data_IF_393464652776
#
_entry.id   IF_393464652776
#
_cell.length_a   1.000
_cell.length_b   1.000
_cell.length_c   1.000
_cell.angle_alpha   90.00
_cell.angle_beta   90.00
_cell.angle_gamma   90.00
#
_symmetry.space_group_name_H-M   'P 1'
#
loop_
_entity.id
_entity.type
_entity.pdbx_description
1 polymer ?
#
# COMPACT_ATOMS: atom_id res chain seq x y z
N UNK A 1 -3.66 -37.70 25.33
CA UNK A 1 -5.04 -38.47 24.43
C UNK A 1 -5.15 -39.46 26.16
N UNK A 2 -6.26 -40.10 25.35
CA UNK A 2 -6.81 -41.09 26.80
C UNK A 2 -6.72 -42.35 26.07
N UNK A 3 -5.87 -43.56 25.79
CA UNK A 3 -5.75 -44.48 25.58
C UNK A 3 -6.78 -45.43 26.06
N UNK A 4 -7.42 -45.08 27.48
CA UNK A 4 -7.60 -45.66 28.25
C UNK A 4 -9.13 -46.60 27.61
N UNK A 5 -9.50 -45.41 26.98
CA UNK A 5 -10.87 -45.15 26.74
C UNK A 5 -10.93 -46.78 24.99
N UNK A 6 -9.77 -46.44 24.26
CA UNK A 6 -9.64 -47.07 23.54
C UNK A 6 -9.25 -48.56 23.06
N UNK A 7 -8.50 -48.79 24.59
CA UNK A 7 -8.21 -49.95 25.10
C UNK A 7 -9.21 -50.93 25.52
N UNK A 8 -9.96 -50.00 26.00
CA UNK A 8 -11.59 -50.43 27.10
C UNK A 8 -12.75 -50.69 25.91
N UNK A 9 -12.39 -49.75 24.87
CA UNK A 9 -13.56 -50.21 23.95
C UNK A 9 -13.20 -51.87 22.84
N UNK A 10 -11.83 -51.81 22.67
CA UNK A 10 -10.93 -53.28 22.31
C UNK A 10 -11.88 -54.07 23.47
N UNK A 11 -11.17 -54.11 23.97
CA UNK A 11 -11.76 -55.14 25.58
C UNK A 11 -13.47 -55.44 25.87
N UNK A 12 -14.28 -54.38 25.32
CA UNK A 12 -15.66 -54.78 25.41
C UNK A 12 -16.14 -55.07 24.00
N UNK A 13 -15.05 -55.37 23.29
CA UNK A 13 -15.40 -55.39 21.90
C UNK A 13 -15.40 -57.05 21.82
N UNK A 14 -14.12 -57.66 22.13
CA UNK A 14 -14.06 -58.95 22.71
C UNK A 14 -15.15 -59.35 23.66
N UNK A 15 -15.41 -58.76 24.57
CA UNK A 15 -16.28 -59.62 25.15
C UNK A 15 -17.78 -59.64 24.81
N UNK A 16 -18.15 -58.96 23.81
CA UNK A 16 -19.57 -58.64 23.26
C UNK A 16 -19.31 -59.91 22.32
N UNK A 17 -18.15 -59.87 21.54
CA UNK A 17 -18.23 -61.01 20.38
C UNK A 17 -18.12 -62.43 21.02
N UNK A 18 -17.94 -62.58 22.48
CA UNK A 18 -17.74 -63.99 23.26
C UNK A 18 -19.15 -64.06 24.23
N UNK A 19 -19.98 -63.14 23.81
CA UNK A 19 -21.28 -63.24 24.54
C UNK A 19 -22.47 -64.59 25.06
N UNK A 20 -22.24 -64.97 23.46
CA UNK A 20 -23.01 -66.11 23.38
C UNK A 20 -21.99 -67.62 23.77
N UNK A 21 -20.51 -67.92 23.74
CA UNK A 21 -19.79 -68.48 24.24
C UNK A 21 -20.25 -68.96 25.29
N UNK A 22 -19.64 -70.44 25.55
CA UNK A 22 -19.78 -70.52 26.97
C UNK A 22 -18.87 -69.96 28.07
N UNK A 23 -19.02 -70.64 29.04
CA UNK A 23 -18.19 -69.88 30.42
C UNK A 23 -16.69 -69.79 29.98
N UNK A 24 -15.96 -71.18 29.60
CA UNK A 24 -14.46 -71.18 29.63
C UNK A 24 -13.87 -70.15 28.78
N UNK A 25 -14.84 -70.18 27.54
CA UNK A 25 -14.23 -69.49 26.27
C UNK A 25 -14.20 -67.84 27.02
N UNK A 26 -15.84 -67.34 27.38
CA UNK A 26 -15.71 -66.34 28.36
C UNK A 26 -14.46 -65.45 29.37
N UNK A 27 -14.16 -66.55 30.63
CA UNK A 27 -13.33 -66.71 31.36
C UNK A 27 -11.91 -66.59 30.36
N UNK A 28 -11.60 -67.11 29.59
CA UNK A 28 -10.00 -67.13 28.68
C UNK A 28 -10.27 -65.94 28.05
N UNK A 29 -11.41 -65.16 27.28
CA UNK A 29 -11.42 -63.86 26.69
C UNK A 29 -10.97 -62.54 27.82
N UNK A 30 -11.98 -62.89 28.78
CA UNK A 30 -11.91 -61.55 29.95
C UNK A 30 -10.52 -61.95 30.26
N UNK A 31 -9.41 -62.72 30.85
CA UNK A 31 -7.93 -62.83 31.03
C UNK A 31 -7.17 -62.62 30.16
N UNK A 32 -7.06 -62.96 28.97
CA UNK A 32 -6.74 -62.03 27.88
C UNK A 32 -7.11 -60.95 27.63
N UNK A 33 -8.36 -60.20 27.76
CA UNK A 33 -8.27 -59.21 27.56
C UNK A 33 -7.93 -58.15 28.60
N UNK A 34 -7.40 -58.40 29.59
CA UNK A 34 -6.59 -57.88 30.74
C UNK A 34 -5.25 -58.22 30.63
N UNK A 35 -4.66 -58.83 30.42
CA UNK A 35 -3.38 -58.92 29.97
C UNK A 35 -2.73 -58.27 28.68
N UNK A 36 -3.54 -57.88 27.44
CA UNK A 36 -3.56 -57.48 26.58
C UNK A 36 -3.01 -55.61 26.49
N UNK A 37 -3.86 -55.14 28.19
CA UNK A 37 -3.53 -54.12 28.35
C UNK A 37 -2.81 -53.43 28.03
N UNK A 38 -1.33 -54.00 28.84
CA UNK A 38 -0.27 -53.02 28.78
C UNK A 38 0.42 -53.19 28.00
N UNK A 39 0.84 -54.26 27.01
CA UNK A 39 1.04 -55.08 25.71
C UNK A 39 0.58 -54.13 24.64
N UNK A 40 -0.80 -53.77 24.83
CA UNK A 40 -1.67 -53.14 23.62
C UNK A 40 -1.15 -51.29 23.76
N UNK A 41 -1.38 -50.95 24.54
CA UNK A 41 -0.54 -49.94 25.48
C UNK A 41 0.99 -49.38 24.62
N UNK A 42 1.60 -50.57 25.07
CA UNK A 42 3.08 -50.53 24.51
C UNK A 42 3.09 -50.12 23.27
N UNK A 43 2.17 -51.14 21.94
CA UNK A 43 2.60 -50.86 20.68
C UNK A 43 1.55 -49.82 20.49
N UNK A 44 0.61 -49.07 21.14
CA UNK A 44 0.45 -48.23 20.26
C UNK A 44 1.00 -47.07 20.53
N UNK A 45 1.92 -46.54 21.94
CA UNK A 45 2.77 -45.10 21.71
C UNK A 45 4.29 -45.91 20.94
N UNK A 46 4.32 -46.77 20.55
CA UNK A 46 5.47 -47.36 19.75
C UNK A 46 4.67 -47.07 18.36
N UNK A 47 3.89 -47.11 17.61
CA UNK A 47 3.15 -46.76 16.40
C UNK A 47 2.89 -45.47 16.53
N UNK A 48 2.20 -44.75 17.69
CA UNK A 48 2.00 -42.97 17.64
C UNK A 48 3.62 -42.48 17.51
N UNK A 49 4.15 -42.88 18.26
CA UNK A 49 5.99 -42.74 18.01
C UNK A 49 6.57 -42.48 16.85
N UNK A 50 6.37 -43.11 16.39
CA UNK A 50 6.99 -43.51 14.83
C UNK A 50 5.84 -43.06 13.87
N UNK A 51 5.03 -42.80 14.00
CA UNK A 51 3.88 -41.53 13.27
C UNK A 51 4.00 -39.95 13.69
N UNK A 52 4.36 -39.81 14.67
CA UNK A 52 4.74 -38.35 14.61
C UNK A 52 6.40 -38.48 14.04
N UNK A 53 7.04 -38.95 14.54
CA UNK A 53 8.72 -38.98 13.76
C UNK A 53 8.25 -39.07 11.98
N UNK A 54 7.38 -39.78 11.26
CA UNK A 54 6.98 -39.19 9.84
C UNK A 54 6.51 -38.12 9.44
N UNK A 55 5.51 -37.27 10.43
CA UNK A 55 4.56 -36.35 10.07
C UNK A 55 5.55 -35.10 10.80
N UNK A 56 7.18 -35.35 11.48
CA UNK A 56 7.56 -33.92 11.70
C UNK A 56 8.86 -33.83 10.71
N UNK A 57 9.06 -35.25 9.87
CA UNK A 57 9.76 -34.97 8.71
C UNK A 57 9.12 -33.95 7.53
N UNK A 58 8.10 -34.47 7.31
CA UNK A 58 7.29 -33.51 6.18
C UNK A 58 6.55 -32.05 6.80
N UNK A 59 6.15 -31.64 8.25
CA UNK A 59 6.14 -31.07 8.92
C UNK A 59 7.29 -29.46 8.97
N UNK A 60 8.51 -29.78 8.60
CA UNK A 60 9.72 -28.97 8.55
C UNK A 60 9.65 -27.78 7.51
N UNK A 61 9.71 -26.45 8.45
CA UNK A 61 10.38 -26.23 9.73
C UNK A 61 9.87 -26.89 11.12
N UNK A 62 8.55 -27.31 11.35
CA UNK A 62 7.80 -27.06 12.04
C UNK A 62 8.09 -28.60 12.67
N UNK A 63 7.57 -28.97 13.71
CA UNK A 63 7.74 -30.63 14.41
C UNK A 63 6.64 -31.02 15.23
N UNK A 64 6.21 -32.49 15.06
CA UNK A 64 5.45 -32.80 16.46
C UNK A 64 6.01 -33.78 16.86
N UNK A 65 5.82 -34.15 17.99
CA UNK A 65 6.66 -35.26 19.08
C UNK A 65 5.70 -35.44 20.31
N UNK A 66 5.73 -36.84 20.39
CA UNK A 66 4.82 -37.56 21.61
C UNK A 66 6.06 -37.48 22.53
N UNK A 67 5.18 -36.53 23.61
CA UNK A 67 5.86 -36.34 25.25
C UNK A 67 4.83 -37.71 25.84
N UNK A 68 5.77 -37.91 27.31
CA UNK A 68 4.82 -38.39 28.24
C UNK A 68 4.79 -37.55 29.49
N UNK A 69 3.42 -37.22 29.78
CA UNK A 69 3.28 -36.21 31.16
C UNK A 69 2.46 -37.72 31.94
N UNK A 70 2.90 -37.77 33.24
CA UNK A 70 2.30 -38.80 34.00
C UNK A 70 1.35 -39.93 33.77
N UNK A 71 2.33 -40.83 32.51
CA UNK A 71 2.03 -42.19 31.99
C UNK A 71 0.89 -41.81 30.75
N UNK A 72 0.85 -40.44 30.50
CA UNK A 72 -0.49 -40.15 29.34
C UNK A 72 0.38 -39.82 28.50
N UNK A 73 0.24 -40.30 26.86
CA UNK A 73 1.08 -39.60 25.49
C UNK A 73 0.29 -38.26 25.71
N UNK A 74 1.10 -37.36 25.56
CA UNK A 74 0.31 -36.18 24.83
C UNK A 74 1.11 -35.38 23.55
N UNK A 75 0.54 -34.80 22.28
CA UNK A 75 1.31 -34.45 21.20
C UNK A 75 1.59 -32.74 21.71
N UNK A 76 2.90 -32.67 21.17
CA UNK A 76 3.16 -31.25 21.48
C UNK A 76 3.77 -31.35 19.62
N UNK A 77 3.01 -30.02 19.24
CA UNK A 77 3.50 -29.80 18.30
C UNK A 77 4.42 -28.30 18.25
N UNK A 78 5.28 -28.08 17.86
CA UNK A 78 5.87 -26.87 17.34
C UNK A 78 5.82 -26.29 15.60
N UNK A 79 5.02 -25.92 15.48
CA UNK A 79 4.21 -24.69 14.13
C UNK A 79 5.95 -24.43 13.20
N UNK A 80 6.20 -24.22 12.33
CA UNK A 80 7.06 -23.24 11.56
C UNK A 80 6.83 -22.37 11.75
N UNK A 81 7.61 -21.30 12.11
CA UNK A 81 7.40 -19.78 12.65
C UNK A 81 6.74 -18.99 11.63
N UNK A 82 6.37 -19.21 10.97
CA UNK A 82 5.70 -18.71 9.60
C UNK A 82 4.62 -19.47 9.65
N UNK A 83 3.90 -20.22 10.67
CA UNK A 83 2.71 -20.60 10.90
C UNK A 83 1.86 -20.42 12.29
N UNK A 84 2.79 -19.93 13.25
CA UNK A 84 2.40 -19.36 14.34
C UNK A 84 1.09 -18.25 14.34
N UNK A 85 0.75 -18.04 13.21
CA UNK A 85 -0.42 -16.94 12.52
C UNK A 85 -1.64 -17.58 12.45
N UNK A 86 -1.86 -18.87 12.83
CA UNK A 86 -3.16 -19.43 13.25
C UNK A 86 -3.65 -20.16 14.53
N UNK A 87 -4.78 -19.99 15.29
CA UNK A 87 -5.20 -20.18 16.76
C UNK A 87 -5.65 -21.65 16.59
N UNK A 88 -5.01 -22.46 17.45
CA UNK A 88 -5.51 -23.67 18.02
C UNK A 88 -6.33 -23.26 18.97
N UNK A 89 -7.64 -24.31 18.70
CA UNK A 89 -8.87 -24.01 19.41
C UNK A 89 -9.10 -25.82 20.13
N UNK A 90 -8.32 -25.29 21.46
CA UNK A 90 -8.93 -26.99 22.02
C UNK A 90 -9.92 -25.80 23.37
N UNK A 91 -11.04 -26.37 23.17
CA UNK A 91 -12.12 -26.88 24.12
C UNK A 91 -12.38 -26.51 25.61
N UNK A 92 -13.62 -25.38 25.44
CA UNK A 92 -14.33 -26.13 26.58
C UNK A 92 -16.06 -26.43 26.19
N UNK A 93 -16.57 -27.59 26.49
CA UNK A 93 -17.79 -27.46 25.80
C UNK A 93 -19.08 -26.73 26.52
N UNK A 94 -20.36 -26.43 26.46
CA UNK A 94 -21.50 -27.08 27.19
C UNK A 94 -22.68 -26.74 25.97
N UNK A 95 -23.51 -26.93 25.28
CA UNK A 95 -24.94 -26.55 25.83
C UNK A 95 -25.12 -25.38 24.40
N UNK A 96 -25.98 -25.52 23.51
CA UNK A 96 -26.98 -25.05 22.92
C UNK A 96 -27.25 -25.32 22.00
N UNK A 97 -28.55 -26.52 21.22
CA UNK A 97 -29.18 -27.14 20.04
C UNK A 97 -29.42 -25.52 19.54
N UNK A 98 -28.90 -25.66 18.44
CA UNK A 98 -30.17 -25.08 17.42
C UNK A 98 -29.22 -25.11 15.60
N UNK A 99 -29.72 -25.81 15.21
CA UNK A 99 -29.66 -25.97 13.48
C UNK A 99 -30.70 -24.70 13.56
N UNK A 100 -29.95 -23.83 12.75
CA UNK A 100 -30.63 -22.58 11.80
C UNK A 100 -29.93 -23.08 10.53
N UNK A 101 -30.64 -23.31 9.53
CA UNK A 101 -30.32 -22.76 7.96
C UNK A 101 -30.22 -21.03 7.52
N UNK A 102 -29.42 -20.82 6.78
CA UNK A 102 -29.45 -20.57 5.66
C UNK A 102 -29.22 -18.95 5.88
N UNK A 103 -28.13 -18.76 6.10
CA UNK A 103 -28.36 -16.76 5.69
C UNK A 103 -26.83 -16.99 4.85
N UNK A 104 -26.97 -16.38 3.29
CA UNK A 104 -26.02 -16.00 2.57
C UNK A 104 -24.43 -15.74 2.78
N UNK A 105 -24.26 -16.56 2.23
CA UNK A 105 -22.20 -16.94 1.99
C UNK A 105 -22.43 -15.86 1.08
N UNK A 106 -21.79 -14.40 1.20
CA UNK A 106 -21.50 -13.62 0.45
C UNK A 106 -20.09 -14.16 0.01
N UNK A 107 -20.09 -15.00 -1.26
CA UNK A 107 -18.77 -15.10 -2.05
C UNK A 107 -17.92 -14.25 -2.30
N UNK A 108 -17.15 -13.69 -0.99
CA UNK A 108 -15.90 -12.92 -1.24
C UNK A 108 -15.36 -13.97 -2.04
N UNK A 109 -14.72 -13.47 -3.15
CA UNK A 109 -14.41 -13.96 -4.60
C UNK A 109 -12.89 -15.12 -4.28
N UNK A 110 -13.41 -16.46 -4.25
CA UNK A 110 -12.93 -17.30 -3.52
C UNK A 110 -11.22 -18.10 -4.26
N UNK A 111 -10.61 -16.58 -4.77
CA UNK A 111 -9.02 -17.21 -4.52
C UNK A 111 -8.23 -15.47 -3.82
N UNK A 112 -8.88 -14.98 -3.21
CA UNK A 112 -8.01 -14.55 -2.17
C UNK A 112 -7.64 -14.65 -1.04
N UNK A 113 -6.28 -15.00 -0.65
CA UNK A 113 -5.72 -15.47 0.67
C UNK A 113 -6.09 -14.76 1.71
N UNK A 114 -7.04 -15.51 2.56
CA UNK A 114 -7.81 -15.31 4.35
C UNK A 114 -6.89 -14.93 5.46
N UNK A 115 -6.14 -14.09 5.31
CA UNK A 115 -5.46 -14.22 6.48
C UNK A 115 -5.81 -14.41 7.68
N UNK A 116 -5.30 -15.16 8.66
CA UNK A 116 -5.80 -15.37 9.85
C UNK A 116 -4.79 -14.40 10.89
N UNK A 117 -5.74 -13.50 11.57
CA UNK A 117 -5.12 -12.64 12.70
C UNK A 117 -5.88 -12.89 14.39
N UNK A 118 -4.69 -13.28 15.18
CA UNK A 118 -5.26 -13.20 16.48
C UNK A 118 -4.80 -12.58 17.03
N UNK A 119 -6.24 -11.75 18.01
CA UNK A 119 -5.69 -10.72 18.91
C UNK A 119 -6.31 -10.58 20.34
N UNK A 120 -5.35 -10.53 20.75
CA UNK A 120 -5.72 -10.41 22.84
C UNK A 120 -5.80 -9.20 23.07
N UNK A 121 -7.48 -8.94 23.43
CA UNK A 121 -8.28 -7.94 23.51
C UNK A 121 -8.63 -8.09 25.52
N UNK A 122 -8.33 -6.96 25.74
CA UNK A 122 -8.96 -6.52 27.40
C UNK A 122 -9.90 -6.77 27.45
N UNK A 123 -10.52 -7.78 28.01
CA UNK A 123 -11.91 -7.77 28.78
C UNK A 123 -12.94 -6.82 28.13
N UNK A 124 -12.42 -5.58 28.61
CA UNK A 124 -13.23 -4.05 28.35
C UNK A 124 -13.47 -4.08 27.35
N UNK A 125 -12.65 -4.38 25.90
CA UNK A 125 -12.75 -4.01 25.06
C UNK A 125 -13.38 -5.25 24.28
N UNK A 126 -13.36 -6.38 24.81
CA UNK A 126 -14.47 -7.11 23.98
C UNK A 126 -16.08 -7.49 24.53
N UNK A 127 -15.97 -6.89 25.29
CA UNK A 127 -17.54 -6.43 25.88
C UNK A 127 -18.51 -5.43 25.05
N UNK A 128 -17.09 -4.82 24.51
CA UNK A 128 -17.78 -3.11 24.01
C UNK A 128 -18.23 -4.00 22.49
N UNK A 129 -17.07 -4.41 21.97
CA UNK A 129 -17.50 -4.95 20.55
C UNK A 129 -18.57 -6.02 20.90
N UNK A 130 -18.56 -6.95 21.89
CA UNK A 130 -19.66 -7.68 21.73
C UNK A 130 -21.45 -6.98 21.46
N UNK A 131 -21.29 -5.95 22.52
CA UNK A 131 -22.53 -5.38 23.17
C UNK A 131 -22.81 -4.42 21.63
N UNK A 132 -21.63 -3.52 20.84
CA UNK A 132 -21.77 -3.00 19.51
C UNK A 132 -22.55 -4.05 18.52
N UNK A 133 -21.94 -5.40 18.34
CA UNK A 133 -22.57 -6.26 17.71
C UNK A 133 -23.74 -6.78 17.61
N UNK A 134 -23.95 -6.88 19.09
CA UNK A 134 -25.47 -7.38 19.26
C UNK A 134 -26.51 -6.45 19.33
N UNK A 135 -26.52 -5.27 19.55
CA UNK A 135 -26.96 -4.01 18.87
C UNK A 135 -27.14 -3.51 17.46
N UNK A 136 -26.44 -4.73 16.73
CA UNK A 136 -26.63 -4.30 15.46
C UNK A 136 -26.97 -5.82 15.09
N UNK A 137 -27.64 -6.82 15.03
CA UNK A 137 -27.53 -8.15 15.50
C UNK A 137 -26.82 -8.83 14.35
N UNK A 138 -25.38 -8.66 14.46
CA UNK A 138 -24.33 -9.19 13.73
C UNK A 138 -23.29 -9.94 14.64
N UNK A 139 -22.33 -11.00 14.21
CA UNK A 139 -21.35 -11.52 14.75
C UNK A 139 -20.43 -10.24 14.97
N UNK A 140 -19.59 -10.55 16.01
CA UNK A 140 -18.58 -9.75 16.85
C UNK A 140 -17.55 -9.62 15.80
N UNK A 141 -17.77 -10.60 14.86
CA UNK A 141 -16.08 -11.10 14.29
C UNK A 141 -16.65 -10.14 12.62
N UNK A 142 -18.22 -9.86 12.03
CA UNK A 142 -18.45 -9.59 11.45
C UNK A 142 -18.61 -7.78 11.67
N UNK A 143 -18.80 -7.38 12.43
CA UNK A 143 -18.66 -6.25 13.40
C UNK A 143 -17.53 -5.57 12.98
N UNK A 144 -16.64 -6.18 13.81
CA UNK A 144 -15.25 -5.81 13.59
C UNK A 144 -14.48 -5.76 12.34
N UNK A 145 -14.42 -6.79 11.16
CA UNK A 145 -14.59 -6.52 9.83
C UNK A 145 -15.11 -5.42 9.27
N UNK A 146 -16.42 -4.98 9.37
CA UNK A 146 -17.01 -3.96 8.63
C UNK A 146 -16.12 -2.63 9.65
N UNK A 147 -16.34 -2.75 10.72
CA UNK A 147 -15.63 -1.11 11.14
C UNK A 147 -14.12 -0.99 10.65
N UNK A 148 -13.22 -2.14 10.43
CA UNK A 148 -11.98 -1.90 10.05
C UNK A 148 -12.29 -1.78 8.70
N UNK A 149 -13.10 -2.31 7.73
CA UNK A 149 -13.19 -1.84 6.21
C UNK A 149 -13.39 -0.39 6.37
N UNK A 150 -14.21 0.36 7.32
CA UNK A 150 -14.60 1.71 7.23
C UNK A 150 -13.71 2.15 7.63
N UNK A 151 -12.67 2.25 8.52
CA UNK A 151 -11.82 3.00 8.99
C UNK A 151 -10.89 3.23 7.86
N UNK A 152 -10.52 1.75 7.26
CA UNK A 152 -9.41 1.81 6.42
C UNK A 152 -10.13 2.28 5.00
N UNK A 153 -11.42 2.59 4.60
CA UNK A 153 -12.08 3.11 3.62
C UNK A 153 -11.89 4.76 3.88
N UNK A 154 -11.85 5.11 5.14
CA UNK A 154 -11.92 6.56 5.80
C UNK A 154 -10.19 7.13 5.25
N UNK A 155 -9.17 6.12 6.02
CA UNK A 155 -8.50 7.09 5.84
C UNK A 155 -7.73 6.62 4.51
N UNK A 156 -8.10 5.87 3.47
CA UNK A 156 -7.91 5.40 2.18
C UNK A 156 -8.66 6.96 1.26
N UNK A 157 -9.54 7.45 1.89
CA UNK A 157 -10.51 8.85 1.25
C UNK A 157 -9.38 9.97 1.24
N UNK A 158 -9.06 10.11 2.84
CA UNK A 158 -8.58 11.25 3.07
C UNK A 158 -6.86 11.12 2.72
N UNK A 159 -5.99 9.80 2.34
CA UNK A 159 -4.93 9.96 1.83
C UNK A 159 -4.84 10.14 0.55
N UNK A 160 -6.22 9.68 -0.24
CA UNK A 160 -6.04 9.52 -1.64
C UNK A 160 -6.79 11.08 -2.17
N UNK A 161 -6.96 11.84 -1.95
CA UNK A 161 -6.87 13.14 -1.72
C UNK A 161 -6.31 13.21 -3.13
N UNK A 162 -6.38 13.43 -4.01
CA UNK A 162 -5.27 13.67 -5.50
C UNK A 162 -4.85 14.58 -5.23
N UNK A 163 -3.39 14.91 -5.47
CA UNK A 163 -2.43 16.13 -5.50
C UNK A 163 -3.12 17.36 -6.09
N UNK A 164 -3.83 18.46 -5.69
CA UNK A 164 -4.29 19.56 -6.04
C UNK A 164 -3.36 19.75 -7.39
N UNK A 165 -3.75 19.55 -8.92
CA UNK A 165 -2.97 19.69 -9.88
C UNK A 165 -2.00 21.04 -9.93
N UNK A 166 -0.97 20.47 -10.13
CA UNK A 166 0.43 21.66 -10.20
C UNK A 166 0.01 22.86 -11.27
N UNK A 167 -0.42 23.78 -10.48
CA UNK A 167 -1.06 24.55 -11.60
C UNK A 167 -0.03 24.62 -12.37
N UNK A 168 -0.40 24.89 -13.80
CA UNK A 168 -0.20 24.90 -14.83
C UNK A 168 1.62 25.59 -14.92
N UNK A 169 2.79 24.86 -15.52
CA UNK A 169 3.43 25.83 -15.49
C UNK A 169 3.23 27.22 -15.72
N UNK A 170 3.39 28.47 -15.37
CA UNK A 170 3.00 29.49 -15.81
C UNK A 170 3.95 30.39 -16.62
N UNK A 171 3.34 29.49 -18.10
CA UNK A 171 4.05 29.40 -19.16
C UNK A 171 4.48 31.56 -19.72
N UNK A 172 5.13 30.97 -20.90
CA UNK A 172 5.71 32.43 -21.76
C UNK A 172 4.20 33.96 -21.48
N UNK A 173 2.77 32.84 -21.75
CA UNK A 173 1.54 33.70 -21.72
C UNK A 173 0.52 33.60 -20.24
N UNK A 174 1.19 33.50 -19.04
CA UNK A 174 0.76 33.48 -17.76
C UNK A 174 0.45 35.09 -17.31
N UNK A 175 0.22 35.12 -16.29
CA UNK A 175 -0.30 36.53 -15.87
C UNK A 175 1.17 37.35 -15.68
N UNK A 176 1.89 36.98 -15.27
CA UNK A 176 3.29 37.14 -14.70
C UNK A 176 4.58 36.88 -15.72
N UNK A 177 3.98 36.33 -16.45
CA UNK A 177 5.01 35.80 -17.72
C UNK A 177 5.26 36.97 -19.03
N UNK A 178 6.11 37.17 -19.61
CA UNK A 178 7.07 38.54 -19.99
C UNK A 178 5.40 38.97 -20.92
N UNK A 179 4.86 38.29 -21.49
CA UNK A 179 3.28 38.82 -22.18
C UNK A 179 2.24 39.09 -21.75
N UNK A 180 2.06 38.46 -20.24
CA UNK A 180 1.24 38.66 -19.20
C UNK A 180 0.52 40.02 -18.64
N UNK A 181 -0.72 40.16 -18.56
CA UNK A 181 -0.67 41.46 -18.25
C UNK A 181 -0.02 42.42 -17.13
N UNK A 182 0.50 41.60 -16.26
CA UNK A 182 1.48 42.26 -15.22
C UNK A 182 2.86 41.64 -15.66
N UNK A 183 3.44 41.84 -16.79
CA UNK A 183 4.52 41.13 -17.36
C UNK A 183 5.61 42.24 -18.22
N UNK A 184 6.27 41.95 -18.32
CA UNK A 184 7.45 43.38 -18.66
C UNK A 184 7.10 43.68 -19.91
N UNK A 185 6.34 43.25 -21.20
CA UNK A 185 5.50 43.38 -22.70
C UNK A 185 3.78 43.15 -22.17
N UNK A 186 3.60 43.01 -21.33
CA UNK A 186 2.31 43.23 -20.83
C UNK A 186 2.01 44.76 -21.23
N UNK A 187 0.53 44.52 -21.21
CA UNK A 187 -0.32 46.27 -20.80
C UNK A 187 -0.07 46.99 -19.97
N UNK A 188 0.11 46.35 -18.81
CA UNK A 188 0.48 46.81 -17.69
C UNK A 188 1.91 47.03 -17.43
N UNK A 189 2.79 46.42 -18.23
CA UNK A 189 4.08 46.47 -18.16
C UNK A 189 5.28 47.32 -18.69
N UNK A 190 6.23 47.48 -18.06
CA UNK A 190 7.31 48.68 -18.45
C UNK A 190 7.60 49.07 -19.96
N UNK A 191 7.96 47.80 -20.74
CA UNK A 191 7.12 48.21 -22.13
C UNK A 191 5.93 48.20 -22.45
N UNK A 192 4.46 48.08 -21.94
CA UNK A 192 3.57 48.59 -21.96
C UNK A 192 3.01 49.71 -22.72
N UNK A 193 1.60 50.07 -23.08
CA UNK A 193 1.10 51.35 -23.96
C UNK A 193 1.79 52.87 -22.80
N UNK A 194 1.19 51.97 -21.77
CA UNK A 194 1.40 53.19 -20.19
C UNK A 194 2.08 52.88 -19.76
N UNK A 195 3.05 51.95 -20.18
CA UNK A 195 4.82 51.96 -19.51
C UNK A 195 6.18 52.74 -19.64
N UNK A 196 6.90 52.66 -18.49
CA UNK A 196 8.00 53.78 -18.99
C UNK A 196 8.94 53.55 -19.39
N UNK A 197 8.91 52.79 -20.75
CA UNK A 197 9.34 52.24 -21.99
C UNK A 197 8.40 52.16 -22.32
N UNK A 198 7.34 52.14 -22.28
CA UNK A 198 6.11 52.51 -23.65
C UNK A 198 6.02 53.32 -24.36
N UNK A 199 5.49 53.65 -25.86
CA UNK A 199 5.05 54.68 -26.58
C UNK A 199 4.77 55.57 -25.43
N UNK A 200 3.77 56.16 -24.75
CA UNK A 200 3.26 57.43 -23.99
C UNK A 200 4.61 57.55 -22.87
N UNK A 201 5.03 56.81 -22.40
CA UNK A 201 6.20 56.41 -20.94
C UNK A 201 7.05 57.07 -21.40
N UNK A 202 7.90 58.35 -20.15
CA UNK A 202 9.02 58.89 -20.04
C UNK A 202 10.18 58.70 -20.75
N UNK A 203 10.48 57.07 -21.51
CA UNK A 203 11.22 56.84 -22.29
C UNK A 203 10.90 56.59 -23.30
N UNK A 204 9.38 56.32 -23.48
CA UNK A 204 9.23 55.45 -25.19
C UNK A 204 9.50 56.63 -26.20
N UNK A 205 9.03 56.48 -27.73
CA UNK A 205 9.36 57.50 -28.61
C UNK A 205 8.35 58.67 -28.32
N UNK A 206 7.18 59.03 -28.07
CA UNK A 206 6.58 60.16 -27.66
C UNK A 206 6.94 60.78 -26.32
N UNK A 207 7.54 60.21 -25.21
CA UNK A 207 8.24 60.11 -23.59
C UNK A 207 9.07 61.94 -23.75
N UNK A 208 9.32 62.16 -23.04
CA UNK A 208 9.79 63.31 -22.30
C UNK A 208 11.23 62.99 -22.86
N UNK A 209 11.76 61.70 -22.26
CA UNK A 209 13.34 61.41 -22.79
C UNK A 209 13.38 60.59 -24.02
N UNK A 210 12.23 60.34 -24.80
CA UNK A 210 12.66 59.64 -26.08
C UNK A 210 13.51 60.13 -27.15
N UNK A 211 13.72 59.15 -27.94
CA UNK A 211 14.82 59.41 -28.47
C UNK A 211 14.11 60.13 -30.12
N UNK A 212 13.44 60.40 -30.35
CA UNK A 212 12.43 60.78 -31.29
C UNK A 212 12.45 62.86 -30.77
N UNK A 213 12.39 63.23 -29.28
CA UNK A 213 12.58 64.42 -29.24
C UNK A 213 14.15 65.07 -29.24
N UNK A 214 14.84 64.15 -29.30
CA UNK A 214 15.72 64.75 -29.90
C UNK A 214 16.17 65.43 -31.50
N UNK A 215 15.53 65.23 -32.04
CA UNK A 215 14.91 65.23 -33.95
C UNK A 215 14.43 66.56 -33.64
N UNK A 216 13.47 67.05 -33.21
CA UNK A 216 12.83 68.24 -33.43
C UNK A 216 13.34 69.63 -33.38
N UNK A 217 14.50 69.48 -32.80
CA UNK A 217 14.80 70.98 -32.83
C UNK A 217 16.65 70.95 -33.65
N UNK A 218 16.25 70.34 -34.85
CA UNK A 218 17.27 70.11 -35.76
C UNK A 218 17.39 70.72 -36.89
N UNK A 219 15.79 70.82 -37.86
CA UNK A 219 15.66 71.12 -38.86
C UNK A 219 15.47 72.65 -39.06
N UNK A 220 15.83 73.84 -38.03
CA UNK A 220 15.78 75.15 -38.16
C UNK A 220 16.90 75.41 -39.27
N UNK A 221 18.32 74.53 -38.82
CA UNK A 221 19.83 75.14 -39.31
C UNK A 221 20.06 74.63 -40.45
N UNK A 222 19.33 74.04 -41.46
CA UNK A 222 19.61 73.56 -42.45
C UNK A 222 19.19 74.38 -43.96
N UNK A 223 18.10 75.73 -43.60
CA UNK A 223 18.19 76.14 -45.34
C UNK A 223 19.01 77.21 -45.44
N UNK A 224 20.25 77.58 -44.39
CA UNK A 224 20.84 78.90 -44.87
C UNK A 224 22.36 78.73 -45.59
N UNK A 225 22.44 77.11 -45.58
CA UNK A 225 23.88 76.59 -46.09
C UNK A 225 23.82 76.28 -47.21
N UNK A 226 23.23 76.51 -48.39
CA UNK A 226 23.19 76.04 -49.96
C UNK A 226 22.91 77.21 -50.98
N UNK A 227 22.99 78.60 -50.03
CA UNK A 227 23.57 79.75 -50.60
C UNK A 227 25.09 80.03 -51.21
N UNK A 228 26.03 79.30 -50.29
CA UNK A 228 27.65 79.85 -50.53
C UNK A 228 28.51 78.81 -51.63
N UNK A 229 28.12 77.83 -51.77
CA UNK A 229 28.68 76.71 -52.32
C UNK A 229 28.93 76.75 -54.32
N UNK A 230 27.98 77.64 -54.43
CA UNK A 230 27.68 78.01 -56.04
C UNK A 230 29.10 78.88 -57.24
N UNK A 231 29.71 79.31 -56.10
CA UNK A 231 31.19 80.56 -56.14
C UNK A 231 32.31 79.85 -56.45
N UNK A 232 32.58 78.32 -56.28
CA UNK A 232 33.89 77.83 -55.93
C UNK A 232 33.93 76.80 -56.96
N UNK A 233 33.08 76.40 -57.97
CA UNK A 233 33.26 75.90 -59.43
C UNK A 233 33.95 76.82 -60.70
N UNK A 234 35.45 77.09 -60.08
CA UNK A 234 36.15 77.61 -61.42
C UNK A 234 37.69 77.55 -61.28
N UNK A 235 38.45 76.80 -61.39
CA UNK A 235 39.89 76.70 -61.51
C UNK A 235 40.50 76.03 -60.69
N UNK A 236 40.74 74.81 -61.07
CA UNK A 236 41.70 74.06 -62.14
C UNK A 236 43.05 73.45 -62.25
N UNK A 237 43.37 72.04 -62.74
CA UNK A 237 44.56 71.60 -63.03
C UNK A 237 45.48 71.27 -61.48
N UNK A 238 46.57 70.00 -61.41
CA UNK A 238 47.23 69.50 -62.52
C UNK A 238 47.66 68.27 -61.53
N UNK A 239 48.36 67.26 -62.55
CA UNK A 239 48.48 65.86 -61.59
C UNK A 239 49.56 65.32 -61.46
N UNK A 240 49.51 63.63 -60.86
CA UNK A 240 50.21 62.57 -61.31
C UNK A 240 50.63 61.98 -60.57
N UNK A 241 51.35 60.78 -60.31
CA UNK A 241 51.82 59.81 -60.21
C UNK A 241 51.66 58.67 -58.43
N UNK A 242 51.47 57.80 -58.77
CA UNK A 242 51.61 56.80 -59.56
C UNK A 242 52.88 56.00 -58.58
N UNK A 243 52.99 54.78 -57.52
CA UNK A 243 53.11 53.58 -57.69
C UNK A 243 54.11 52.88 -58.10
N UNK A 244 55.46 52.56 -57.58
CA UNK A 244 56.10 51.71 -57.59
C UNK A 244 56.37 50.45 -57.05
N UNK A 245 56.13 49.56 -56.84
CA UNK A 245 56.28 48.27 -56.24
C UNK A 245 57.69 47.25 -56.91
N UNK A 246 58.34 46.52 -56.29
CA UNK A 246 59.38 45.81 -56.63
C UNK A 246 58.88 44.63 -55.74
N UNK A 247 58.92 43.29 -56.49
CA UNK A 247 59.04 41.96 -56.17
C UNK A 247 60.80 41.83 -55.41
N UNK A 248 60.77 41.21 -54.83
CA UNK A 248 61.04 39.13 -54.72
C UNK A 248 61.31 38.98 -53.51
#
# INVERSE_FOLDING_TARGET
MELDHYLESVRRSVENATALADDQTRSVAQRLGATLDDAGRLALISALSDAAGEISRELSPGSVELRMAGGRPEFVVTPAPSQLTGPDETDDETDDDTETEDTDQVTLDADEPTARITLRLPMSVKNKVDEAAAAEGISSNAWLMRTVMTELGDRNRRGNRPPRPPRPPRGVFGPDGPLGPNGPLGPDGVFGPDGVFGPGGPFGEEGVFGPERGRRGRNRDRDDRDRDKDRRRRGGHGPGQRMTGWAQ
#
